data_IF_211703110739
#
_entry.id   IF_211703110739
#
_cell.length_a   1.000
_cell.length_b   1.000
_cell.length_c   1.000
_cell.angle_alpha   90.00
_cell.angle_beta   90.00
_cell.angle_gamma   90.00
#
_symmetry.space_group_name_H-M   'P 1'
#
loop_
_entity.id
_entity.type
_entity.pdbx_description
1 polymer ?
#
# COMPACT_ATOMS: atom_id res chain seq x y z
N UNK A 1 16.85 -21.83 6.89
CA UNK A 1 16.26 -21.07 6.68
C UNK A 1 14.60 -21.40 5.31
N UNK A 2 13.84 -21.52 5.87
CA UNK A 2 12.60 -21.66 5.26
C UNK A 2 12.18 -20.84 3.88
N UNK A 3 12.52 -20.90 2.32
CA UNK A 3 12.07 -20.38 1.53
C UNK A 3 10.47 -19.61 1.77
N UNK A 4 9.99 -20.02 2.87
CA UNK A 4 8.06 -19.53 2.96
C UNK A 4 8.34 -18.25 3.19
N UNK A 5 9.41 -17.48 3.95
CA UNK A 5 9.22 -16.55 4.44
C UNK A 5 9.83 -15.35 3.69
N UNK A 6 10.32 -16.13 2.39
CA UNK A 6 10.93 -14.83 1.49
C UNK A 6 9.82 -13.98 0.82
N UNK A 7 10.46 -12.78 0.55
CA UNK A 7 9.00 -11.59 -0.07
C UNK A 7 9.42 -10.65 -0.84
N UNK A 8 9.04 -10.29 -1.82
CA UNK A 8 10.03 -9.41 -3.05
C UNK A 8 8.76 -8.47 -3.17
N UNK A 9 9.62 -7.66 -3.52
CA UNK A 9 8.76 -6.02 -4.22
C UNK A 9 9.10 -6.59 -5.57
N UNK A 10 7.59 -6.58 -6.36
CA UNK A 10 7.46 -6.83 -7.69
C UNK A 10 7.18 -5.11 -8.58
N UNK A 11 7.09 -4.49 -8.08
CA UNK A 11 6.57 -3.11 -8.34
C UNK A 11 6.49 -1.77 -7.49
N UNK A 12 7.25 -1.12 -7.28
CA UNK A 12 7.02 0.84 -6.88
C UNK A 12 6.28 1.65 -8.34
N UNK A 13 6.37 2.61 -7.31
CA UNK A 13 5.96 3.56 -7.49
C UNK A 13 5.57 5.14 -6.86
N UNK A 14 6.23 5.97 -7.18
CA UNK A 14 5.80 7.61 -6.38
C UNK A 14 5.57 8.24 -6.88
N UNK A 15 4.91 9.28 -6.24
CA UNK A 15 4.71 11.04 -7.02
C UNK A 15 6.00 11.72 -6.52
N UNK A 16 6.14 12.53 -7.27
CA UNK A 16 7.64 13.39 -7.12
C UNK A 16 7.19 14.13 -6.06
N UNK A 17 8.34 14.40 -4.89
CA UNK A 17 8.65 15.77 -4.28
C UNK A 17 8.04 17.08 -4.58
N UNK A 18 7.14 17.24 -3.84
CA UNK A 18 6.92 18.98 -3.89
C UNK A 18 6.68 19.53 -2.70
N UNK A 19 7.55 21.05 -2.98
CA UNK A 19 7.26 21.67 -1.50
C UNK A 19 5.80 21.66 -1.03
N UNK A 20 5.50 22.30 -0.20
CA UNK A 20 4.21 21.96 0.26
C UNK A 20 3.07 23.19 -0.13
N UNK A 21 1.79 22.73 -0.35
CA UNK A 21 1.33 23.85 -0.99
C UNK A 21 1.12 23.79 -2.45
N UNK A 22 1.91 23.56 -3.12
CA UNK A 22 2.26 23.62 -4.53
C UNK A 22 1.95 22.65 -5.26
N UNK A 23 1.21 21.48 -4.66
CA UNK A 23 0.95 20.35 -5.44
C UNK A 23 -0.88 20.06 -5.49
N UNK A 24 -1.04 20.29 -6.63
CA UNK A 24 -2.40 20.65 -6.87
C UNK A 24 -3.01 18.55 -6.54
N UNK A 25 -4.12 18.97 -5.68
CA UNK A 25 -5.12 17.66 -5.18
C UNK A 25 -4.95 17.09 -4.36
N UNK A 26 -5.12 15.97 -3.46
CA UNK A 26 -5.05 15.84 -1.95
C UNK A 26 -4.61 14.31 -2.33
N UNK A 27 -4.28 13.71 -1.14
CA UNK A 27 -3.38 12.28 -0.85
C UNK A 27 -4.72 10.96 -1.64
N UNK A 28 -6.03 11.57 -1.47
CA UNK A 28 -6.37 10.13 -2.42
C UNK A 28 -5.82 10.42 -3.90
N UNK A 29 -5.57 11.69 -4.54
CA UNK A 29 -5.04 11.58 -6.28
C UNK A 29 -3.71 11.30 -5.74
N UNK A 30 -2.85 11.50 -4.96
CA UNK A 30 -1.10 11.02 -4.91
C UNK A 30 -1.23 9.41 -4.81
N UNK A 31 -2.25 9.20 -4.29
CA UNK A 31 -2.43 7.44 -3.64
C UNK A 31 -2.60 6.89 -5.03
N UNK A 32 -4.07 7.68 -5.91
CA UNK A 32 -3.77 6.83 -7.01
C UNK A 32 -3.01 6.86 -8.05
N UNK A 33 -1.97 7.66 -7.88
CA UNK A 33 -1.09 7.99 -9.18
C UNK A 33 0.40 7.18 -9.05
N UNK A 34 0.19 6.88 -7.90
CA UNK A 34 1.72 6.15 -7.09
C UNK A 34 1.03 4.55 -7.31
N UNK A 35 -0.21 4.43 -6.86
CA UNK A 35 -0.65 3.25 -7.16
C UNK A 35 -0.37 2.54 -8.05
N UNK A 36 -1.47 3.10 -9.35
CA UNK A 36 -1.26 2.70 -10.72
C UNK A 36 0.34 2.60 -11.14
N UNK A 37 1.25 3.49 -10.92
CA UNK A 37 2.40 3.23 -11.27
C UNK A 37 2.83 2.13 -10.80
N UNK A 38 3.11 1.62 -9.40
CA UNK A 38 3.71 0.58 -9.01
C UNK A 38 2.62 -0.46 -9.76
N UNK A 39 1.23 -0.61 -9.95
CA UNK A 39 0.79 -2.12 -10.89
C UNK A 39 1.31 -1.75 -12.09
N UNK A 40 1.48 -0.74 -12.55
CA UNK A 40 1.85 -0.78 -14.00
C UNK A 40 3.28 -1.38 -13.96
N UNK A 41 4.07 -1.15 -13.10
CA UNK A 41 5.82 -1.57 -12.81
C UNK A 41 5.67 -3.39 -12.63
N UNK A 42 4.38 -3.25 -11.59
CA UNK A 42 4.25 -4.80 -11.44
C UNK A 42 4.26 -5.77 -12.54
N UNK A 43 2.91 -5.04 -13.41
CA UNK A 43 2.81 -6.01 -14.53
C UNK A 43 1.14 -6.59 -14.15
N UNK A 44 0.71 -6.32 -13.02
CA UNK A 44 -0.44 -7.06 -12.60
C UNK A 44 -1.90 -6.13 -12.19
N UNK A 45 -2.92 -6.39 -12.07
CA UNK A 45 -4.11 -5.68 -11.75
C UNK A 45 -3.95 -5.66 -10.38
N UNK A 46 -5.22 -4.93 -10.43
CA UNK A 46 -5.67 -3.84 -8.54
C UNK A 46 -6.12 -5.58 -7.92
N UNK A 47 -7.47 -5.83 -8.96
CA UNK A 47 -8.08 -7.45 -8.48
C UNK A 47 -7.00 -8.70 -7.75
N UNK A 48 -5.41 -8.38 -7.76
CA UNK A 48 -4.81 -9.89 -7.66
C UNK A 48 -4.19 -8.99 -5.95
N UNK A 49 -4.59 -7.76 -5.89
CA UNK A 49 -3.99 -7.57 -4.18
C UNK A 49 -5.06 -8.20 -3.41
N UNK A 50 -4.14 -8.50 -2.64
CA UNK A 50 -4.72 -9.31 -1.39
C UNK A 50 -5.03 -8.56 -0.27
N UNK A 51 -4.15 -7.34 0.03
CA UNK A 51 -4.39 -6.50 0.99
C UNK A 51 -3.21 -5.51 1.10
N UNK A 52 -3.98 -4.09 1.92
CA UNK A 52 -3.13 -3.25 1.50
C UNK A 52 -2.93 -2.94 2.69
N UNK A 53 -1.56 -1.86 3.01
CA UNK A 53 -1.20 -1.38 3.81
C UNK A 53 -0.61 -0.14 3.82
N UNK A 54 -1.57 0.95 4.65
CA UNK A 54 -1.08 2.48 4.00
C UNK A 54 -1.01 3.26 5.31
N UNK A 55 0.24 4.28 4.88
CA UNK A 55 0.66 5.07 6.18
C UNK A 55 0.66 6.03 5.87
N UNK A 56 0.21 7.10 6.98
CA UNK A 56 0.10 8.24 7.09
C UNK A 56 0.53 8.96 8.39
N UNK A 57 0.35 10.42 8.63
CA UNK A 57 0.96 11.06 9.26
C UNK A 57 -0.38 11.74 10.18
N UNK A 58 -0.59 12.85 9.21
CA UNK A 58 -1.73 14.19 9.31
C UNK A 58 -3.25 12.96 8.13
N UNK A 59 -4.38 13.37 8.70
CA UNK A 59 -5.65 12.49 7.48
C UNK A 59 -6.55 12.01 9.21
N UNK A 60 -7.63 11.90 8.29
CA UNK A 60 -8.58 11.55 9.35
C UNK A 60 -8.92 10.25 9.07
N UNK A 61 -9.56 9.49 10.50
CA UNK A 61 -9.60 8.04 10.28
C UNK A 61 -9.71 7.27 9.19
N UNK A 62 -9.61 6.41 9.02
CA UNK A 62 -9.68 5.64 7.58
C UNK A 62 -9.17 6.09 6.47
N UNK A 63 -8.34 7.26 6.75
CA UNK A 63 -7.46 7.28 5.61
C UNK A 63 -6.89 6.58 4.54
N UNK A 64 -6.81 5.44 4.75
CA UNK A 64 -6.10 4.50 4.13
C UNK A 64 -7.22 4.15 3.02
N UNK A 65 -8.46 3.69 3.41
CA UNK A 65 -9.31 3.43 2.95
C UNK A 65 -9.22 4.28 1.83
N UNK A 66 -9.57 5.38 1.63
CA UNK A 66 -10.03 6.65 1.29
C UNK A 66 -8.93 6.74 -0.22
N UNK A 67 -7.86 6.42 0.38
CA UNK A 67 -6.61 6.66 -0.59
C UNK A 67 -6.55 5.29 -1.96
N UNK A 68 -7.11 4.14 -0.74
CA UNK A 68 -6.39 2.77 -1.63
C UNK A 68 -7.30 2.40 -2.41
N UNK A 69 -8.86 3.45 -2.03
CA UNK A 69 -10.18 3.11 -2.44
C UNK A 69 -10.04 3.83 -4.27
N UNK A 70 -8.95 4.56 -4.44
CA UNK A 70 -8.79 5.26 -5.56
C UNK A 70 -8.43 4.24 -6.51
N UNK A 71 -7.51 3.16 -5.87
CA UNK A 71 -7.10 1.89 -7.16
C UNK A 71 -8.25 1.20 -7.80
N UNK A 72 -9.51 0.70 -6.58
CA UNK A 72 -10.33 0.06 -6.80
C UNK A 72 -11.11 -0.30 -5.21
N UNK A 73 -12.31 -0.45 -5.52
CA UNK A 73 -12.84 -1.54 -4.28
C UNK A 73 -13.66 -3.15 -4.63
N UNK A 74 -12.36 -3.81 -3.93
CA UNK A 74 -12.19 -4.99 -3.79
C UNK A 74 -12.54 -6.07 -2.56
N UNK A 75 -12.78 -5.34 -1.86
CA UNK A 75 -13.03 -6.06 -0.60
C UNK A 75 -11.84 -6.48 0.12
N UNK A 76 -10.89 -6.34 -0.40
CA UNK A 76 -9.75 -6.52 0.58
C UNK A 76 -9.22 -5.68 1.93
N UNK A 77 -8.62 -6.12 2.74
CA UNK A 77 -8.64 -5.13 4.63
C UNK A 77 -7.88 -4.30 3.43
N UNK A 78 -8.12 -3.07 4.80
CA UNK A 78 -6.56 -1.98 4.29
C UNK A 78 -6.69 -1.45 5.43
N UNK A 79 -5.42 -1.80 6.29
CA UNK A 79 -4.64 -1.53 7.28
C UNK A 79 -4.36 -0.07 7.70
N UNK A 80 -4.58 1.17 8.17
CA UNK A 80 -4.14 2.10 8.85
C UNK A 80 -3.28 1.98 9.45
N UNK A 81 -2.10 2.47 9.11
CA UNK A 81 -0.54 2.41 10.07
C UNK A 81 -0.41 4.38 10.13
N UNK A 82 -0.36 4.46 11.75
CA UNK A 82 0.53 5.80 11.94
C UNK A 82 1.08 5.49 12.77
N UNK A 83 2.66 5.74 12.61
CA UNK A 83 4.05 6.02 12.86
C UNK A 83 5.21 6.89 13.02
N UNK A 84 3.99 8.16 13.12
CA UNK A 84 4.47 9.51 12.71
C UNK A 84 5.80 9.36 11.37
N UNK A 85 7.09 9.71 11.51
CA UNK A 85 7.85 10.00 10.07
C UNK A 85 8.26 8.64 10.02
N UNK A 86 8.48 7.38 10.51
CA UNK A 86 8.34 5.85 9.87
C UNK A 86 7.25 5.26 9.87
N UNK A 87 6.05 6.02 9.34
CA UNK A 87 4.83 5.06 8.88
C UNK A 87 4.55 4.16 7.58
N UNK A 88 5.78 4.97 7.00
CA UNK A 88 6.12 4.35 5.50
C UNK A 88 6.87 2.78 5.88
N UNK A 89 7.72 2.82 5.84
CA UNK A 89 8.63 1.82 7.13
C UNK A 89 7.64 1.42 7.67
N UNK A 90 6.94 1.15 8.64
CA UNK A 90 6.35 0.26 9.35
C UNK A 90 5.21 -0.08 8.90
N UNK A 91 4.40 0.26 7.69
CA UNK A 91 3.52 -0.10 6.51
C UNK A 91 4.17 -1.54 5.54
N UNK A 92 5.29 -1.37 5.30
CA UNK A 92 6.40 -2.08 4.37
C UNK A 92 6.55 -3.32 5.45
N UNK A 93 6.76 -3.32 6.75
CA UNK A 93 7.34 -3.88 7.83
C UNK A 93 5.76 -4.73 7.92
N UNK A 94 4.54 -4.19 8.14
CA UNK A 94 4.14 -5.32 8.67
C UNK A 94 3.01 -6.34 7.82
N UNK A 95 3.11 -5.68 6.29
CA UNK A 95 2.52 -6.39 5.10
C UNK A 95 3.24 -7.40 5.15
N UNK A 96 4.17 -7.74 4.93
CA UNK A 96 5.04 -9.52 4.86
C UNK A 96 4.80 -9.95 6.18
N UNK A 97 4.85 -9.30 6.95
CA UNK A 97 5.04 -9.83 8.95
C UNK A 97 3.12 -10.08 8.68
N UNK A 98 2.32 -9.82 8.36
CA UNK A 98 1.04 -10.63 8.47
C UNK A 98 0.61 -11.44 7.66
N UNK A 99 1.47 -11.16 6.31
CA UNK A 99 0.91 -12.39 5.29
C UNK A 99 1.70 -13.94 5.79
N UNK A 100 2.65 -13.88 6.62
CA UNK A 100 3.50 -14.67 7.16
C UNK A 100 2.79 -15.54 8.42
N UNK A 101 1.86 -14.51 9.02
CA UNK A 101 1.69 -15.10 9.92
C UNK A 101 -0.27 -15.67 10.13
N UNK A 102 -0.55 -15.47 8.99
CA UNK A 102 -1.84 -15.64 8.73
C UNK A 102 -2.07 -16.88 7.54
N UNK A 103 -2.60 -18.02 8.12
CA UNK A 103 -3.30 -18.80 7.81
C UNK A 103 -4.32 -18.67 6.46
N UNK A 104 -3.51 -18.20 5.26
CA UNK A 104 -4.89 -17.63 4.31
C UNK A 104 -3.95 -18.71 3.46
N UNK A 105 -5.52 -19.31 2.23
CA UNK A 105 -5.33 -20.25 1.32
C UNK A 105 -5.26 -19.59 0.14
N UNK A 106 -4.93 -18.32 0.04
CA UNK A 106 -4.78 -17.53 -0.93
C UNK A 106 -3.32 -17.55 -1.29
N UNK A 107 -2.30 -17.06 -2.19
CA UNK A 107 -1.50 -17.40 -2.35
C UNK A 107 -0.71 -16.13 -3.55
N UNK A 108 -1.57 -15.29 -3.21
CA UNK A 108 -0.50 -13.99 -3.81
C UNK A 108 0.50 -13.74 -2.64
N UNK A 109 1.62 -14.23 -2.57
CA UNK A 109 2.93 -13.32 -2.06
C UNK A 109 3.89 -12.51 -2.69
N UNK A 110 3.72 -11.56 -2.19
CA UNK A 110 4.34 -10.15 -2.94
C UNK A 110 5.66 -9.61 -2.35
#
# INVERSE_FOLDING_TARGET
MSNENRTFVIGVGMTPFSKPGTKEGDYPDWAREAGQAALADAGIPYALVEQAYAGYVYGDSTAGERAIYELGVTGIPIINVNNNCSTGSSALYLAPVSYTHLTLPTILRV
#
